data_IF_608933020934
#
_entry.id   IF_608933020934
#
_cell.length_a   1.000
_cell.length_b   1.000
_cell.length_c   1.000
_cell.angle_alpha   90.00
_cell.angle_beta   90.00
_cell.angle_gamma   90.00
#
_symmetry.space_group_name_H-M   'P 1'
#
loop_
_entity.id
_entity.type
_entity.pdbx_description
1 polymer ?
#
# COMPACT_ATOMS: atom_id res chain seq x y z
N UNK A 1 84.93 24.17 -1.61
CA UNK A 1 84.48 23.31 -2.39
C UNK A 1 83.30 22.92 -1.88
N UNK A 2 82.34 23.20 -1.78
CA UNK A 2 80.88 22.57 -1.90
C UNK A 2 80.66 21.31 -1.99
N UNK A 3 79.71 20.91 -1.18
CA UNK A 3 78.59 19.30 -0.96
C UNK A 3 77.65 19.70 -1.86
N UNK A 4 77.00 18.65 -2.76
CA UNK A 4 76.13 18.51 -3.17
C UNK A 4 74.91 17.54 -2.21
N UNK A 5 73.90 17.97 -2.44
CA UNK A 5 72.55 18.17 -2.30
C UNK A 5 71.61 17.28 -2.75
N UNK A 6 70.86 16.24 -2.39
CA UNK A 6 69.77 15.76 -3.34
C UNK A 6 69.35 14.24 -2.99
N UNK A 7 68.13 13.98 -2.95
CA UNK A 7 67.12 14.54 -3.12
C UNK A 7 65.60 13.46 -2.64
N UNK A 8 65.09 13.35 -1.33
CA UNK A 8 64.47 12.59 -1.19
C UNK A 8 62.97 12.43 -2.04
N UNK A 9 62.53 11.54 -2.78
CA UNK A 9 61.22 11.86 -3.74
C UNK A 9 60.15 10.88 -2.82
N UNK A 10 59.37 11.57 -2.20
CA UNK A 10 58.21 10.96 -1.74
C UNK A 10 57.28 10.76 -2.95
N UNK A 11 56.64 9.48 -2.77
CA UNK A 11 55.30 9.37 -3.51
C UNK A 11 54.35 9.17 -2.50
N UNK A 12 53.39 10.29 -3.17
CA UNK A 12 51.83 10.61 -2.61
C UNK A 12 50.93 9.13 -3.30
N UNK A 13 50.29 8.45 -2.67
CA UNK A 13 49.40 7.39 -3.64
C UNK A 13 48.29 8.27 -3.38
N UNK A 14 48.29 8.73 -4.15
CA UNK A 14 46.37 9.46 -4.23
C UNK A 14 45.16 8.31 -4.75
N UNK A 15 44.32 7.58 -3.25
CA UNK A 15 43.45 7.23 -3.25
C UNK A 15 41.99 7.61 -4.06
N UNK A 16 41.68 6.95 -5.82
CA UNK A 16 40.59 7.49 -6.22
C UNK A 16 39.29 6.74 -5.95
N UNK A 17 38.61 7.09 -4.48
CA UNK A 17 37.03 6.49 -4.53
C UNK A 17 36.41 6.66 -5.47
N UNK A 18 36.18 5.52 -6.21
CA UNK A 18 35.61 5.05 -7.19
C UNK A 18 33.81 5.35 -6.83
N UNK A 19 33.17 6.36 -6.52
CA UNK A 19 31.75 6.50 -6.01
C UNK A 19 30.86 5.76 -6.88
N UNK A 20 30.79 4.75 -6.95
CA UNK A 20 29.30 3.94 -7.50
C UNK A 20 28.39 4.81 -7.61
N UNK A 21 27.67 5.47 -8.93
CA UNK A 21 26.24 6.15 -8.97
C UNK A 21 25.28 5.08 -8.26
N UNK A 22 24.21 6.03 -7.38
CA UNK A 22 23.49 5.35 -6.97
C UNK A 22 22.29 5.63 -7.70
N UNK A 23 21.39 4.11 -7.92
CA UNK A 23 20.64 3.72 -8.86
C UNK A 23 19.28 5.18 -8.47
N UNK A 24 18.96 6.17 -9.39
CA UNK A 24 18.22 6.76 -9.38
C UNK A 24 16.99 6.40 -9.19
N UNK A 25 16.79 5.92 -7.73
CA UNK A 25 15.19 6.04 -7.54
C UNK A 25 14.37 6.56 -8.30
N UNK A 26 13.56 5.88 -9.07
CA UNK A 26 12.34 7.10 -9.57
C UNK A 26 11.36 7.58 -8.82
N UNK A 27 11.17 9.48 -8.83
CA UNK A 27 10.45 10.05 -8.24
C UNK A 27 9.27 8.93 -8.13
N UNK A 28 8.41 9.30 -6.64
CA UNK A 28 7.39 8.76 -6.17
C UNK A 28 6.46 9.21 -7.08
N UNK A 29 5.38 8.02 -7.81
CA UNK A 29 4.15 8.49 -8.61
C UNK A 29 3.02 8.52 -7.71
N UNK A 30 1.79 9.05 -8.15
CA UNK A 30 0.96 8.33 -8.03
C UNK A 30 -0.34 7.84 -8.65
N UNK A 31 -0.43 6.66 -8.40
CA UNK A 31 -1.93 6.31 -9.34
C UNK A 31 -3.48 6.46 -8.84
N UNK A 32 -4.24 6.15 -9.63
CA UNK A 32 -5.91 6.21 -8.68
C UNK A 32 -6.25 4.76 -8.62
N UNK A 33 -6.83 4.83 -7.34
CA UNK A 33 -7.48 3.22 -6.81
C UNK A 33 -9.41 3.82 -6.78
N UNK A 34 -9.86 2.88 -6.97
CA UNK A 34 -11.22 2.90 -6.51
C UNK A 34 -11.72 1.48 -5.51
N UNK A 35 -12.41 1.61 -4.41
CA UNK A 35 -13.49 0.72 -3.89
C UNK A 35 -14.56 0.97 -4.23
N UNK A 36 -15.38 0.13 -4.50
CA UNK A 36 -16.88 -0.20 -5.50
C UNK A 36 -17.77 -0.64 -4.05
N UNK A 37 -18.70 0.12 -4.19
CA UNK A 37 -20.08 0.07 -3.22
C UNK A 37 -20.63 -1.10 -4.33
N UNK A 38 -21.51 -1.71 -2.47
CA UNK A 38 -22.46 -2.72 -4.14
C UNK A 38 -23.57 -2.26 -5.02
N UNK A 39 -23.80 -0.88 -4.21
CA UNK A 39 -24.81 0.46 -5.61
C UNK A 39 -24.10 0.72 -6.42
N UNK A 40 -22.31 0.28 -7.41
CA UNK A 40 -22.06 0.33 -8.03
C UNK A 40 -21.39 1.96 -8.08
N UNK A 41 -21.69 2.95 -6.97
CA UNK A 41 -20.95 4.37 -6.44
C UNK A 41 -19.47 3.87 -6.11
N UNK A 42 -17.98 4.17 -6.21
CA UNK A 42 -16.65 4.10 -6.22
C UNK A 42 -16.35 5.57 -5.37
N UNK A 43 -15.24 5.05 -4.30
CA UNK A 43 -14.57 5.83 -3.78
C UNK A 43 -13.36 5.51 -4.14
N UNK A 44 -12.66 7.02 -4.64
CA UNK A 44 -11.31 6.56 -5.27
C UNK A 44 -10.30 7.70 -4.38
N UNK A 45 -9.21 7.14 -4.21
CA UNK A 45 -7.98 7.75 -3.97
C UNK A 45 -6.68 7.54 -4.46
N UNK A 46 -5.70 8.73 -4.48
CA UNK A 46 -4.34 8.57 -5.18
C UNK A 46 -3.22 8.08 -4.39
N UNK A 47 -2.57 6.72 -4.28
CA UNK A 47 -1.26 6.27 -3.73
C UNK A 47 -0.44 6.54 -4.40
N UNK A 48 0.48 6.70 -3.29
CA UNK A 48 1.95 7.02 -3.92
C UNK A 48 2.37 5.68 -4.29
N UNK A 49 3.01 5.26 -5.90
CA UNK A 49 3.35 4.02 -5.58
C UNK A 49 4.63 4.12 -6.43
N UNK A 50 5.62 2.77 -6.37
CA UNK A 50 6.89 2.85 -7.28
C UNK A 50 6.60 2.76 -8.18
N UNK A 51 5.60 1.42 -9.20
CA UNK A 51 5.62 1.21 -10.54
C UNK A 51 4.24 1.49 -11.01
N UNK A 52 4.57 2.69 -11.97
CA UNK A 52 3.47 2.81 -12.58
C UNK A 52 3.11 1.93 -13.61
N UNK A 53 2.00 1.03 -13.44
CA UNK A 53 1.76 0.21 -14.73
C UNK A 53 0.26 1.31 -15.99
N UNK A 54 -0.63 1.88 -14.87
CA UNK A 54 -1.56 2.34 -15.95
C UNK A 54 -2.37 1.35 -15.77
N UNK A 55 -3.73 1.99 -17.00
CA UNK A 55 -4.71 1.24 -17.43
C UNK A 55 -4.66 1.28 -18.85
N UNK A 56 -4.40 0.64 -19.71
CA UNK A 56 -4.09 0.77 -21.13
C UNK A 56 -5.61 1.21 -21.67
N UNK A 57 -5.67 2.42 -22.24
CA UNK A 57 -7.01 2.48 -23.10
C UNK A 57 -7.78 3.27 -22.08
N UNK A 58 -7.76 3.70 -20.88
CA UNK A 58 -8.55 4.55 -20.11
C UNK A 58 -7.77 5.26 -19.06
N UNK A 59 -7.75 6.75 -19.61
CA UNK A 59 -7.07 7.87 -18.48
C UNK A 59 -7.92 7.96 -17.33
N UNK A 60 -8.97 7.95 -17.24
CA UNK A 60 -9.94 8.30 -16.20
C UNK A 60 -10.02 7.18 -15.19
N UNK A 61 -9.79 5.73 -15.30
CA UNK A 61 -9.94 4.90 -14.76
C UNK A 61 -9.20 4.55 -13.47
N UNK A 62 -9.05 3.64 -12.49
CA UNK A 62 -8.76 3.56 -11.25
C UNK A 62 -8.60 1.95 -11.01
N UNK A 63 -7.66 1.55 -10.52
CA UNK A 63 -7.39 0.41 -10.13
C UNK A 63 -8.18 -0.03 -9.02
N UNK A 64 -9.25 -1.54 -9.03
CA UNK A 64 -9.51 -1.59 -8.20
C UNK A 64 -9.60 -2.51 -7.13
N UNK A 65 -9.97 -2.58 -5.70
CA UNK A 65 -9.67 -3.20 -4.70
C UNK A 65 -11.23 -3.60 -3.99
N UNK A 66 -11.46 -4.70 -3.99
CA UNK A 66 -12.94 -4.98 -3.88
C UNK A 66 -13.36 -6.29 -3.32
N UNK A 67 -13.87 -5.98 -2.01
CA UNK A 67 -14.41 -6.95 -1.17
C UNK A 67 -15.71 -7.27 -1.54
N UNK A 68 -15.96 -9.14 -1.47
CA UNK A 68 -17.23 -9.60 -0.93
C UNK A 68 -17.31 -9.31 0.30
N UNK A 69 -18.65 -9.31 0.67
CA UNK A 69 -19.07 -9.56 1.96
C UNK A 69 -19.63 -10.81 2.18
N UNK A 70 -19.62 -11.36 3.75
CA UNK A 70 -20.16 -12.65 4.17
C UNK A 70 -21.89 -12.29 4.22
N UNK A 71 -21.97 -10.78 4.75
CA UNK A 71 -23.59 -10.81 4.53
C UNK A 71 -23.81 -9.36 3.86
N UNK A 72 -25.15 -8.91 4.00
CA UNK A 72 -25.25 -7.43 3.03
C UNK A 72 -25.25 -6.71 4.71
N UNK A 73 -24.29 -5.60 4.30
CA UNK A 73 -24.21 -4.38 4.80
C UNK A 73 -25.37 -3.56 4.90
N UNK A 74 -25.88 -2.73 6.15
CA UNK A 74 -26.35 -1.33 5.84
C UNK A 74 -25.68 -0.53 4.80
N UNK A 75 -26.66 0.40 4.36
CA UNK A 75 -25.63 1.82 3.90
C UNK A 75 -25.07 1.97 4.39
N UNK A 76 -24.82 2.41 5.64
CA UNK A 76 -24.46 3.25 6.86
C UNK A 76 -23.53 2.17 6.86
N UNK A 77 -23.33 1.13 7.20
CA UNK A 77 -22.23 0.14 7.71
C UNK A 77 -21.10 0.29 6.34
N UNK A 78 -21.65 -0.43 5.32
CA UNK A 78 -20.62 -0.42 3.81
C UNK A 78 -20.49 1.10 3.55
N UNK A 79 -21.15 2.25 3.31
CA UNK A 79 -20.17 3.56 3.80
C UNK A 79 -19.33 4.25 4.82
N UNK A 80 -19.12 3.72 6.16
CA UNK A 80 -18.28 3.60 6.65
C UNK A 80 -17.15 2.55 6.68
N UNK A 81 -17.03 1.11 5.98
CA UNK A 81 -16.15 0.15 6.13
C UNK A 81 -15.55 0.47 4.71
N UNK A 82 -16.12 0.94 3.75
CA UNK A 82 -15.13 1.61 2.88
C UNK A 82 -14.35 2.93 2.94
N UNK A 83 -15.23 4.02 3.77
CA UNK A 83 -14.13 5.42 3.93
C UNK A 83 -13.03 5.12 5.00
N UNK A 84 -13.70 4.41 5.99
CA UNK A 84 -12.32 4.05 7.03
C UNK A 84 -11.66 3.16 6.31
N UNK A 85 -11.97 2.24 5.50
CA UNK A 85 -10.50 1.33 4.57
C UNK A 85 -9.98 2.18 3.48
N UNK A 86 -10.60 2.50 3.03
CA UNK A 86 -10.03 3.84 1.85
C UNK A 86 -8.94 4.50 2.59
N UNK A 87 -9.11 5.29 3.44
CA UNK A 87 -8.38 6.55 4.49
C UNK A 87 -7.41 5.22 5.59
N UNK A 88 -7.40 4.27 5.77
CA UNK A 88 -6.57 3.31 6.08
C UNK A 88 -5.38 3.09 5.27
N UNK A 89 -5.68 2.71 3.79
CA UNK A 89 -4.28 2.55 2.54
C UNK A 89 -4.10 3.99 2.30
N UNK A 90 -5.00 4.71 2.47
CA UNK A 90 -4.07 5.88 1.92
C UNK A 90 -3.24 6.76 3.00
N UNK A 91 -3.35 6.21 4.15
CA UNK A 91 -2.46 6.86 5.31
C UNK A 91 -0.93 5.79 5.11
N UNK A 92 -1.07 4.31 4.84
CA UNK A 92 -0.14 3.78 4.40
C UNK A 92 0.53 4.39 3.48
N UNK A 93 -0.25 4.71 2.10
CA UNK A 93 0.66 5.33 0.97
C UNK A 93 1.44 6.23 1.64
N UNK A 94 0.57 7.75 2.41
CA UNK A 94 1.01 9.18 3.12
C UNK A 94 2.74 8.35 3.63
N UNK A 95 2.63 7.46 4.52
CA UNK A 95 3.55 7.22 4.95
C UNK A 95 4.51 6.47 4.42
N UNK A 96 4.35 5.81 3.60
CA UNK A 96 5.38 5.01 2.71
C UNK A 96 6.33 6.35 2.05
N UNK A 97 6.34 7.47 1.83
CA UNK A 97 7.38 8.77 1.26
C UNK A 97 7.67 9.46 2.37
N UNK A 98 7.09 9.52 3.66
CA UNK A 98 7.40 9.86 4.64
C UNK A 98 8.42 10.45 5.74
N UNK A 99 9.11 11.28 6.09
CA UNK A 99 9.94 10.70 7.10
C UNK A 99 9.94 9.88 8.31
N UNK A 100 10.49 9.15 8.86
CA UNK A 100 10.26 8.02 10.09
C UNK A 100 9.58 8.55 11.24
N UNK A 101 9.76 9.62 11.55
CA UNK A 101 8.88 9.76 12.40
C UNK A 101 7.39 10.38 12.10
N UNK A 102 7.27 10.84 11.36
CA UNK A 102 5.73 11.28 10.27
C UNK A 102 5.25 9.28 10.34
N UNK A 103 5.83 8.80 9.54
CA UNK A 103 5.70 7.56 8.84
C UNK A 103 5.09 6.78 9.89
N UNK A 104 5.57 7.01 11.18
CA UNK A 104 5.04 5.72 12.46
C UNK A 104 3.70 6.59 13.02
N UNK A 105 3.76 7.91 13.24
CA UNK A 105 2.28 8.74 12.95
C UNK A 105 1.01 8.41 12.04
N UNK A 106 1.22 7.98 10.92
CA UNK A 106 0.57 7.86 9.86
C UNK A 106 0.32 6.44 10.06
N UNK A 107 0.96 5.59 10.39
CA UNK A 107 0.92 3.61 10.71
C UNK A 107 -0.18 3.85 11.55
N UNK A 108 0.08 4.83 12.65
CA UNK A 108 -0.40 4.79 13.53
C UNK A 108 -2.38 5.08 13.75
N UNK A 109 -2.20 5.77 12.59
CA UNK A 109 -3.75 6.60 12.35
C UNK A 109 -4.24 5.28 10.91
N UNK A 110 -3.26 4.58 10.12
CA UNK A 110 -3.87 3.52 9.69
C UNK A 110 -4.55 2.66 10.68
N UNK A 111 -3.59 2.37 11.28
CA UNK A 111 -4.32 0.86 11.87
C UNK A 111 -5.85 1.54 12.94
N UNK A 112 -5.87 2.81 13.39
CA UNK A 112 -7.10 2.92 13.77
C UNK A 112 -8.31 2.63 12.25
N UNK A 113 -8.03 3.50 11.51
CA UNK A 113 -8.54 3.36 10.35
C UNK A 113 -9.25 1.78 10.24
N UNK A 114 -8.41 0.92 9.95
CA UNK A 114 -8.34 -0.61 9.51
C UNK A 114 -9.79 -1.09 10.72
N UNK A 115 -8.76 -0.83 12.06
CA UNK A 115 -9.80 -0.99 13.13
C UNK A 115 -11.62 -0.96 12.83
N UNK A 116 -11.41 0.62 12.37
CA UNK A 116 -12.82 0.94 12.10
C UNK A 116 -13.52 0.25 11.49
N UNK A 117 -12.60 0.06 9.95
CA UNK A 117 -13.61 -0.87 9.11
C UNK A 117 -14.05 -2.14 9.05
N UNK A 118 -12.70 -2.71 9.97
CA UNK A 118 -13.16 -4.13 10.67
C UNK A 118 -14.49 -3.93 11.65
N UNK A 119 -14.55 -2.77 12.26
CA UNK A 119 -15.63 -3.35 13.36
C UNK A 119 -16.92 -3.11 12.48
N UNK A 120 -16.92 -2.40 11.45
CA UNK A 120 -18.20 -2.00 10.61
C UNK A 120 -18.97 -3.37 9.91
N UNK A 121 -18.01 -3.96 9.34
CA UNK A 121 -18.64 -5.34 8.88
C UNK A 121 -19.58 -6.16 10.09
N UNK A 122 -19.43 -5.81 11.73
CA UNK A 122 -19.53 -6.30 12.44
C UNK A 122 -19.82 -7.89 12.57
N UNK A 123 -20.70 -8.88 12.32
CA UNK A 123 -20.85 -10.21 12.64
C UNK A 123 -20.31 -10.80 11.03
N UNK A 124 -20.68 -10.03 10.21
CA UNK A 124 -19.75 -10.36 8.56
C UNK A 124 -18.23 -10.61 8.34
N UNK A 125 -17.69 -10.71 7.43
CA UNK A 125 -16.18 -10.42 7.14
C UNK A 125 -16.36 -10.45 5.53
N UNK A 126 -15.12 -9.53 5.48
CA UNK A 126 -14.70 -9.23 3.72
C UNK A 126 -13.88 -10.36 3.81
N UNK A 127 -14.07 -10.45 2.22
CA UNK A 127 -13.61 -11.44 1.39
C UNK A 127 -12.94 -11.17 0.56
N UNK A 128 -12.37 -11.45 -0.49
CA UNK A 128 -11.43 -10.88 -1.60
C UNK A 128 -12.41 -11.30 -2.83
N UNK A 129 -12.32 -10.08 -3.26
CA UNK A 129 -13.53 -9.84 -4.66
C UNK A 129 -13.22 -9.99 -5.72
N UNK A 130 -13.90 -9.22 -6.79
CA UNK A 130 -13.25 -9.20 -8.16
C UNK A 130 -12.41 -8.04 -8.24
N UNK A 131 -11.17 -8.53 -8.45
CA UNK A 131 -10.22 -7.56 -8.84
C UNK A 131 -9.90 -6.92 -10.41
N UNK A 132 -9.33 -5.59 -10.69
CA UNK A 132 -9.55 -5.17 -11.79
C UNK A 132 -9.48 -3.73 -11.95
N UNK A 133 -10.21 -3.04 -12.80
CA UNK A 133 -9.92 -1.54 -12.81
C UNK A 133 -11.95 -1.17 -12.85
N UNK A 134 -11.95 0.29 -12.29
CA UNK A 134 -12.98 0.99 -12.22
C UNK A 134 -13.22 1.67 -13.10
N UNK A 135 -14.84 1.52 -14.65
CA UNK A 135 -14.59 2.48 -15.48
C UNK A 135 -15.68 3.96 -14.91
N UNK A 136 -15.41 4.91 -14.46
CA UNK A 136 -16.44 5.58 -14.19
C UNK A 136 -17.33 6.06 -15.15
N UNK A 137 -17.01 6.31 -16.63
CA UNK A 137 -18.15 6.48 -17.37
C UNK A 137 -18.78 5.67 -17.57
N UNK A 138 -18.51 3.97 -17.53
CA UNK A 138 -19.61 2.85 -17.51
C UNK A 138 -20.16 2.52 -16.52
N UNK A 139 -20.13 3.02 -14.97
CA UNK A 139 -19.98 2.88 -13.98
C UNK A 139 -19.55 1.15 -13.84
N UNK A 140 -18.34 0.57 -14.27
CA UNK A 140 -18.30 -0.44 -13.61
C UNK A 140 -17.14 -1.01 -13.86
N UNK A 141 -16.82 -2.13 -13.12
CA UNK A 141 -15.43 -3.44 -12.93
C UNK A 141 -15.06 -3.61 -14.36
N UNK A 142 -14.19 -3.60 -14.80
CA UNK A 142 -13.83 -4.56 -15.69
C UNK A 142 -12.62 -5.54 -15.20
N UNK A 143 -12.83 -6.19 -15.06
CA UNK A 143 -11.96 -7.68 -14.29
C UNK A 143 -10.32 -7.43 -14.96
N UNK A 144 -9.20 -7.39 -14.25
CA UNK A 144 -8.27 -7.91 -14.67
C UNK A 144 -7.40 -9.10 -13.88
N UNK A 145 -6.41 -9.68 -14.65
CA UNK A 145 -5.51 -11.17 -14.36
C UNK A 145 -4.41 -10.56 -13.84
N UNK A 146 -4.18 -9.28 -12.82
CA UNK A 146 -2.84 -8.47 -12.30
C UNK A 146 -2.62 -9.76 -11.10
N UNK A 147 -1.56 -10.70 -11.01
CA UNK A 147 -1.04 -11.08 -10.00
C UNK A 147 -1.38 -10.26 -8.60
N UNK A 148 -0.31 -9.56 -8.44
CA UNK A 148 -0.13 -8.23 -7.89
C UNK A 148 -1.63 -7.68 -7.08
N UNK A 149 -2.76 -8.01 -8.11
CA UNK A 149 -3.73 -6.92 -7.58
C UNK A 149 -4.58 -7.92 -6.57
N UNK A 150 -4.81 -9.77 -7.27
CA UNK A 150 -5.13 -10.66 -6.51
C UNK A 150 -4.50 -10.81 -4.60
N UNK A 151 -3.72 -10.43 -5.05
CA UNK A 151 -2.27 -10.80 -3.98
C UNK A 151 -2.90 -9.61 -2.87
N UNK A 152 -2.92 -8.71 -3.05
CA UNK A 152 -3.21 -7.70 -2.31
C UNK A 152 -4.42 -7.60 -1.90
N UNK A 153 -5.39 -7.76 -2.95
CA UNK A 153 -7.34 -8.00 -2.31
C UNK A 153 -7.11 -9.31 -1.37
N UNK A 154 -6.47 -10.45 -1.44
CA UNK A 154 -6.42 -11.16 -0.54
C UNK A 154 -5.93 -10.66 0.73
N UNK A 155 -4.48 -10.59 1.07
CA UNK A 155 -3.82 -9.56 2.30
C UNK A 155 -4.79 -8.52 2.88
N UNK A 156 -5.31 -7.30 1.80
CA UNK A 156 -6.50 -6.78 2.68
C UNK A 156 -7.83 -7.16 3.18
N UNK A 157 -8.28 -8.82 3.07
CA UNK A 157 -9.12 -9.43 3.51
C UNK A 157 -8.50 -10.31 4.87
N UNK A 158 -7.08 -10.41 4.52
CA UNK A 158 -6.63 -11.47 5.61
C UNK A 158 -6.33 -10.18 6.91
N UNK A 159 -5.71 -9.08 6.61
CA UNK A 159 -5.59 -7.53 7.75
C UNK A 159 -6.82 -7.59 8.43
N UNK A 160 -7.79 -7.25 7.79
CA UNK A 160 -9.66 -7.02 8.43
C UNK A 160 -9.69 -8.17 8.79
N UNK A 161 -9.44 -9.92 8.54
CA UNK A 161 -9.91 -10.65 9.68
C UNK A 161 -9.57 -10.91 10.97
N UNK A 162 -8.12 -10.74 11.02
CA UNK A 162 -6.87 -10.21 12.21
C UNK A 162 -7.60 -8.95 12.91
N UNK A 163 -8.28 -8.16 12.09
CA UNK A 163 -8.43 -6.80 12.95
C UNK A 163 -9.60 -7.14 13.68
N UNK A 164 -10.38 -7.72 12.99
CA UNK A 164 -11.94 -8.49 13.58
C UNK A 164 -11.43 -9.25 14.59
N UNK A 165 -10.30 -10.56 14.85
CA UNK A 165 -10.61 -10.58 15.72
C UNK A 165 -9.64 -10.21 17.36
N UNK A 166 -9.03 -9.50 16.58
CA UNK A 166 -8.02 -8.32 17.42
C UNK A 166 -9.24 -7.91 18.81
N UNK A 167 -10.52 -7.75 18.25
CA UNK A 167 -11.40 -7.05 18.75
C UNK A 167 -12.22 -7.99 20.30
N UNK A 168 -12.50 -9.11 19.66
CA UNK A 168 -12.83 -10.14 20.32
C UNK A 168 -12.11 -10.89 21.20
N UNK A 169 -10.66 -10.77 20.64
CA UNK A 169 -9.89 -11.90 21.78
C UNK A 169 -8.55 -10.50 21.87
N UNK A 170 -8.50 -10.09 23.21
CA UNK A 170 -7.40 -9.22 23.80
C UNK A 170 -6.06 -10.53 24.36
N UNK A 171 -5.24 -10.24 23.90
CA UNK A 171 -4.11 -10.99 24.58
C UNK A 171 -4.32 -12.46 24.94
N UNK A 172 -3.21 -13.34 24.43
CA UNK A 172 -1.47 -13.27 23.93
C UNK A 172 -1.08 -13.13 22.32
N UNK A 173 -2.18 -13.04 21.76
CA UNK A 173 -1.91 -13.37 19.79
C UNK A 173 -1.67 -11.84 19.87
N UNK A 174 -0.92 -10.70 18.89
CA UNK A 174 -0.33 -10.26 18.79
C UNK A 174 -1.55 -10.05 17.27
N UNK A 175 -2.67 -9.78 17.37
CA UNK A 175 -3.80 -9.53 16.21
C UNK A 175 -3.59 -8.23 15.37
N UNK A 176 -3.23 -7.13 16.07
CA UNK A 176 -3.39 -5.99 15.78
C UNK A 176 -1.96 -5.75 14.51
N UNK A 177 -0.49 -6.36 15.22
CA UNK A 177 0.96 -6.56 14.23
C UNK A 177 0.54 -7.14 13.54
N UNK A 178 -0.24 -8.86 13.60
CA UNK A 178 -0.03 -9.17 11.99
C UNK A 178 -0.87 -8.59 11.35
N UNK A 179 -2.43 -8.31 11.67
CA UNK A 179 -2.85 -7.51 10.52
C UNK A 179 -2.46 -6.21 9.76
N UNK A 180 -1.45 -5.52 10.73
CA UNK A 180 -0.43 -4.40 10.34
C UNK A 180 0.39 -5.13 9.21
N UNK A 181 0.79 -6.36 9.01
CA UNK A 181 1.63 -6.69 8.42
C UNK A 181 0.79 -7.13 7.38
N UNK A 182 -0.37 -7.77 7.05
CA UNK A 182 -0.89 -8.02 5.96
C UNK A 182 -1.44 -6.84 5.15
N UNK A 183 -1.54 -5.82 6.30
CA UNK A 183 -2.02 -4.24 4.84
C UNK A 183 -0.37 -3.93 4.86
N UNK A 184 0.51 -3.56 5.11
CA UNK A 184 1.86 -3.19 4.52
C UNK A 184 2.64 -4.22 3.32
N UNK A 185 2.18 -6.03 3.59
CA UNK A 185 2.17 -6.44 2.29
C UNK A 185 1.47 -6.09 1.01
N UNK A 186 -0.30 -6.44 1.49
CA UNK A 186 -0.82 -5.61 0.30
C UNK A 186 -0.32 -4.48 -0.31
N UNK A 187 -0.15 -3.14 0.42
CA UNK A 187 0.26 -2.64 -0.13
C UNK A 187 1.24 -2.07 -0.89
N UNK A 188 2.87 -2.96 -0.37
CA UNK A 188 3.82 -2.99 -1.11
C UNK A 188 4.17 -4.15 -2.60
N UNK A 189 2.24 -4.72 -2.53
CA UNK A 189 2.13 -5.27 -3.79
C UNK A 189 1.49 -4.53 -4.70
N UNK A 190 0.59 -3.45 -4.14
CA UNK A 190 0.10 -2.49 -4.74
C UNK A 190 1.09 -1.37 -6.01
N UNK A 191 1.95 -1.19 -4.71
CA UNK A 191 3.59 -0.15 -4.97
C UNK A 191 4.06 -0.52 -5.71
N UNK A 192 4.64 -1.89 -5.69
CA UNK A 192 5.50 -2.15 -6.59
C UNK A 192 5.19 -3.01 -7.40
N UNK A 193 3.97 -3.30 -7.78
CA UNK A 193 3.54 -4.25 -9.06
C UNK A 193 3.62 -5.71 -9.19
N UNK A 194 3.65 -6.08 -7.77
CA UNK A 194 4.45 -7.32 -7.91
C UNK A 194 4.04 -7.90 -6.42
N UNK A 195 3.50 -9.78 -6.51
CA UNK A 195 3.36 -10.79 -5.76
C UNK A 195 4.34 -10.36 -4.33
N UNK A 196 4.17 -10.42 -3.30
CA UNK A 196 5.22 -10.68 -1.55
C UNK A 196 4.41 -11.96 -1.33
N UNK A 197 5.28 -12.37 -0.48
CA UNK A 197 4.84 -13.51 0.27
C UNK A 197 6.37 -13.94 1.00
#
# INVERSE_FOLDING_TARGET
>A
MKRPVGLLAALAMAAAVIATPGVAQAAPRKELYAVVQSNGAALTSWFWIDELQGIIGCAKCAWQIDFRKTVVLTADQEKLFQASFLAGVTKLSEASVADPRTAAVLRSQATDQFAAAARSLGAGRALPGVVGYYDPDRQATIPSSQPWLQAADQDFADGLTLMQRAAGEPVPVPWITRAMAEFDEAFAELSGKRVIG
#
